data_IF_497602354498
#
_entry.id   IF_497602354498
#
_cell.length_a   1.000
_cell.length_b   1.000
_cell.length_c   1.000
_cell.angle_alpha   90.00
_cell.angle_beta   90.00
_cell.angle_gamma   90.00
#
_symmetry.space_group_name_H-M   'P 1'
#
loop_
_entity.id
_entity.type
_entity.pdbx_description
1 polymer ?
#
# COMPACT_ATOMS: atom_id res chain seq x y z
N UNK A 1 -7.98 -45.97 -33.06
CA UNK A 1 -8.49 -44.82 -32.35
C UNK A 1 -7.33 -43.79 -31.33
N UNK A 2 -7.32 -42.75 -31.68
CA UNK A 2 -6.68 -42.35 -31.47
C UNK A 2 -6.96 -40.86 -31.05
N UNK A 3 -7.36 -41.16 -29.45
CA UNK A 3 -7.67 -39.86 -28.38
C UNK A 3 -7.27 -38.43 -28.70
N UNK A 4 -7.90 -37.25 -29.50
CA UNK A 4 -6.83 -36.14 -29.34
C UNK A 4 -7.01 -35.49 -27.80
N UNK A 5 -6.05 -35.07 -26.84
CA UNK A 5 -6.42 -34.16 -26.12
C UNK A 5 -5.92 -33.07 -26.49
N UNK A 6 -7.31 -32.54 -26.62
CA UNK A 6 -7.50 -31.04 -26.46
C UNK A 6 -7.21 -30.41 -25.27
N UNK A 7 -6.09 -29.94 -24.91
CA UNK A 7 -5.64 -28.62 -24.16
C UNK A 7 -6.25 -27.39 -24.15
N UNK A 8 -7.59 -27.98 -23.27
CA UNK A 8 -8.05 -26.37 -23.01
C UNK A 8 -6.96 -25.15 -22.23
N UNK A 9 -6.31 -24.32 -23.27
CA UNK A 9 -5.98 -22.92 -22.68
C UNK A 9 -7.02 -22.58 -21.73
N UNK A 10 -6.34 -22.40 -20.89
CA UNK A 10 -7.39 -21.20 -19.86
C UNK A 10 -7.83 -20.55 -21.19
N UNK A 11 -8.16 -19.30 -21.27
CA UNK A 11 -8.84 -18.50 -22.47
C UNK A 11 -8.44 -17.05 -21.03
N UNK A 12 -7.02 -16.30 -21.88
CA UNK A 12 -7.57 -14.82 -21.14
C UNK A 12 -8.88 -14.71 -21.21
N UNK A 13 -9.06 -14.53 -19.56
CA UNK A 13 -10.14 -14.14 -19.02
C UNK A 13 -10.36 -12.24 -19.19
N UNK A 14 -10.90 -12.31 -20.29
CA UNK A 14 -11.28 -10.92 -20.59
C UNK A 14 -11.66 -10.69 -19.31
N UNK A 15 -11.36 -9.46 -18.91
CA UNK A 15 -11.44 -9.15 -17.47
C UNK A 15 -13.02 -8.01 -17.52
N UNK A 16 -13.99 -8.80 -16.69
CA UNK A 16 -15.23 -8.68 -17.40
C UNK A 16 -15.51 -7.01 -17.26
N UNK A 17 -16.71 -6.27 -18.39
CA UNK A 17 -16.89 -4.99 -17.82
C UNK A 17 -17.62 -4.94 -16.91
N UNK A 18 -17.61 -3.61 -16.01
CA UNK A 18 -18.46 -3.82 -15.20
C UNK A 18 -19.42 -3.03 -15.00
N UNK A 19 -20.79 -3.65 -14.36
CA UNK A 19 -21.98 -3.42 -15.01
C UNK A 19 -22.00 -2.00 -13.65
N UNK A 20 -22.60 -0.77 -14.41
CA UNK A 20 -23.24 -0.64 -15.66
C UNK A 20 -22.78 -0.02 -16.39
N UNK A 21 -21.27 0.04 -16.12
CA UNK A 21 -20.54 0.85 -17.42
C UNK A 21 -20.30 0.47 -18.81
N UNK A 22 -20.17 0.51 -19.85
CA UNK A 22 -19.65 0.63 -20.69
C UNK A 22 -17.93 0.35 -21.17
N UNK A 23 -17.41 -0.87 -21.89
CA UNK A 23 -16.46 -1.21 -22.26
C UNK A 23 -16.07 -1.20 -23.87
N UNK A 24 -14.82 -0.38 -23.91
CA UNK A 24 -14.29 -0.28 -25.43
C UNK A 24 -13.00 -0.34 -25.29
N UNK A 25 -12.84 -1.79 -26.24
CA UNK A 25 -11.28 -1.92 -26.41
C UNK A 25 -11.16 -1.91 -27.94
N UNK A 26 -10.11 -1.09 -28.53
CA UNK A 26 -9.98 -0.87 -29.85
C UNK A 26 -8.64 -1.67 -30.49
N UNK A 27 -8.78 -3.06 -29.65
CA UNK A 27 -7.22 -4.02 -30.02
C UNK A 27 -6.15 -3.46 -29.52
N UNK A 28 -5.70 -4.50 -29.01
CA UNK A 28 -3.97 -4.19 -28.69
C UNK A 28 -3.55 -3.39 -29.63
N UNK A 29 -2.21 -2.53 -29.00
CA UNK A 29 -1.98 -2.33 -27.72
C UNK A 29 -2.64 -1.01 -27.14
N UNK A 30 -4.12 -1.16 -27.13
CA UNK A 30 -4.34 0.15 -27.10
C UNK A 30 -5.02 -0.02 -25.41
N UNK A 31 -5.38 -1.55 -25.14
CA UNK A 31 -5.91 -0.95 -23.76
C UNK A 31 -7.42 -1.08 -23.80
N UNK A 32 -8.37 -1.29 -22.40
CA UNK A 32 -9.55 -0.89 -22.39
C UNK A 32 -9.91 0.23 -21.65
N UNK A 33 -10.98 0.71 -22.69
CA UNK A 33 -11.75 2.10 -22.11
C UNK A 33 -12.88 1.94 -21.35
N UNK A 34 -13.05 2.33 -20.41
CA UNK A 34 -14.00 1.74 -19.19
C UNK A 34 -14.67 3.63 -19.06
N UNK A 35 -16.12 3.49 -19.25
CA UNK A 35 -17.42 4.58 -19.36
C UNK A 35 -17.99 4.21 -18.31
N UNK A 36 -18.49 4.59 -17.41
CA UNK A 36 -19.39 4.78 -16.60
C UNK A 36 -19.79 6.24 -16.26
N UNK A 37 -19.51 7.07 -16.99
CA UNK A 37 -20.39 8.17 -17.12
C UNK A 37 -21.68 8.49 -16.87
N UNK A 38 -22.49 9.18 -15.88
CA UNK A 38 -23.70 9.30 -15.96
C UNK A 38 -24.72 7.92 -15.89
N UNK A 39 -24.40 7.49 -14.70
CA UNK A 39 -24.62 6.22 -14.50
C UNK A 39 -25.32 5.89 -13.25
N UNK A 40 -25.58 7.36 -12.48
CA UNK A 40 -25.42 7.37 -11.16
C UNK A 40 -24.83 6.60 -9.94
N UNK A 41 -23.88 6.21 -10.20
CA UNK A 41 -22.79 5.62 -9.47
C UNK A 41 -22.59 6.38 -8.10
N UNK A 42 -23.37 5.62 -7.02
CA UNK A 42 -22.85 6.02 -5.33
C UNK A 42 -21.76 5.49 -5.03
N UNK A 43 -21.11 4.06 -5.63
CA UNK A 43 -20.04 3.87 -5.01
C UNK A 43 -19.06 2.85 -6.53
N UNK A 44 -17.91 2.96 -6.17
CA UNK A 44 -16.64 2.38 -7.53
C UNK A 44 -16.86 1.24 -7.47
N UNK A 45 -17.25 1.05 -8.95
CA UNK A 45 -17.37 -0.69 -9.13
C UNK A 45 -16.08 -1.30 -9.15
N UNK A 46 -15.82 -2.47 -9.44
CA UNK A 46 -14.47 -3.48 -9.66
C UNK A 46 -14.19 -2.62 -11.12
N UNK A 47 -13.14 -2.46 -10.78
CA UNK A 47 -12.66 -2.01 -12.40
C UNK A 47 -11.16 -2.64 -13.03
N UNK A 48 -11.90 -3.15 -14.21
CA UNK A 48 -10.44 -3.49 -14.94
C UNK A 48 -9.06 -3.45 -15.21
N UNK A 49 -8.06 -3.92 -14.50
CA UNK A 49 -6.43 -3.80 -14.00
C UNK A 49 -6.07 -3.14 -16.13
N UNK A 50 -6.56 -3.79 -16.81
CA UNK A 50 -6.09 -3.25 -18.22
C UNK A 50 -6.83 -1.72 -18.74
N UNK A 51 -7.52 -0.69 -17.62
CA UNK A 51 -8.29 0.15 -17.75
C UNK A 51 -6.96 1.18 -18.26
N UNK A 52 -7.54 1.76 -19.67
CA UNK A 52 -6.37 3.02 -20.02
C UNK A 52 -6.81 4.02 -19.81
N UNK A 53 -8.28 4.61 -20.05
CA UNK A 53 -9.16 5.52 -19.91
C UNK A 53 -10.55 5.22 -18.88
N UNK A 54 -10.45 5.81 -17.66
CA UNK A 54 -11.66 5.75 -17.29
C UNK A 54 -12.61 7.02 -16.89
N UNK A 55 -13.75 6.72 -17.65
CA UNK A 55 -14.76 8.32 -17.16
C UNK A 55 -15.61 7.62 -16.25
N UNK A 56 -15.71 8.20 -15.06
CA UNK A 56 -16.71 8.64 -14.05
C UNK A 56 -17.37 9.94 -13.31
N UNK A 57 -17.50 10.79 -14.77
CA UNK A 57 -17.95 12.32 -14.37
C UNK A 57 -19.17 11.67 -14.12
N UNK A 58 -20.62 13.23 -13.75
CA UNK A 58 -21.26 13.11 -13.64
C UNK A 58 -22.15 11.93 -13.14
N UNK A 59 -21.85 11.23 -11.95
CA UNK A 59 -22.35 10.20 -11.24
C UNK A 59 -22.88 10.95 -9.05
N UNK A 60 -22.76 10.14 -8.29
CA UNK A 60 -22.87 10.17 -6.74
C UNK A 60 -22.08 9.88 -6.50
N UNK A 61 -20.44 10.23 -6.60
CA UNK A 61 -19.28 9.50 -5.77
C UNK A 61 -19.11 10.27 -5.17
N UNK A 62 -19.32 10.17 -3.45
CA UNK A 62 -18.92 10.64 -2.36
C UNK A 62 -17.47 10.72 -1.72
N UNK A 63 -16.67 9.30 -1.76
CA UNK A 63 -15.72 9.23 -2.37
C UNK A 63 -15.26 7.83 -2.68
N UNK A 64 -14.20 8.11 -2.88
CA UNK A 64 -13.31 6.27 -3.73
C UNK A 64 -12.35 5.55 -2.26
N UNK A 65 -12.88 4.34 -1.81
CA UNK A 65 -12.24 3.66 -1.20
C UNK A 65 -10.70 3.54 -1.23
N UNK A 66 -9.82 3.52 -0.35
CA UNK A 66 -8.44 3.29 -0.15
C UNK A 66 -7.81 2.12 -0.67
N UNK A 67 -7.32 2.42 -2.27
CA UNK A 67 -6.63 0.99 -2.79
C UNK A 67 -7.29 1.00 -3.99
N UNK A 68 -8.85 1.37 -4.41
CA UNK A 68 -9.19 0.93 -5.50
C UNK A 68 -8.33 1.43 -6.60
N UNK A 69 -7.86 2.34 -6.81
CA UNK A 69 -7.08 2.74 -8.61
C UNK A 69 -5.53 2.03 -8.08
N UNK A 70 -5.01 1.61 -6.72
CA UNK A 70 -4.21 1.13 -7.18
C UNK A 70 -3.26 0.22 -8.00
N UNK A 71 -4.51 -1.06 -8.58
CA UNK A 71 -4.20 -1.88 -9.54
C UNK A 71 -4.21 -1.11 -11.22
N UNK A 72 -4.51 -0.10 -11.06
CA UNK A 72 -4.93 0.91 -12.47
C UNK A 72 -3.42 1.24 -13.23
N UNK A 73 -2.22 0.53 -13.36
CA UNK A 73 -1.16 1.08 -13.36
C UNK A 73 -0.79 1.35 -14.71
N UNK A 74 -1.96 1.29 -15.92
CA UNK A 74 -1.65 1.42 -17.37
C UNK A 74 -2.82 2.69 -17.54
N UNK A 75 -3.42 3.47 -16.92
CA UNK A 75 -4.31 4.10 -16.67
C UNK A 75 -3.33 5.26 -17.29
N UNK A 76 -4.24 5.52 -18.18
CA UNK A 76 -3.53 7.91 -18.99
C UNK A 76 -4.54 8.57 -19.06
N UNK A 77 -6.11 8.01 -18.91
CA UNK A 77 -6.91 8.91 -18.91
C UNK A 77 -8.08 8.77 -17.75
N UNK A 78 -8.20 9.99 -16.86
CA UNK A 78 -8.99 9.67 -15.66
C UNK A 78 -9.94 10.98 -15.79
N UNK A 79 -11.43 11.02 -15.80
CA UNK A 79 -12.35 12.23 -15.99
C UNK A 79 -13.53 11.81 -14.87
N UNK A 80 -13.48 12.27 -13.47
CA UNK A 80 -14.01 12.72 -12.15
C UNK A 80 -15.25 13.86 -11.70
N UNK A 81 -15.29 14.47 -12.18
CA UNK A 81 -15.82 15.76 -12.65
C UNK A 81 -17.47 15.55 -12.10
N UNK A 82 -18.02 16.60 -11.67
CA UNK A 82 -19.60 17.02 -11.48
C UNK A 82 -19.54 14.97 -10.42
N UNK A 83 -18.99 15.42 -9.08
CA UNK A 83 -19.33 13.83 -8.44
C UNK A 83 -19.62 14.78 -7.16
N UNK A 84 -20.27 14.24 -6.25
CA UNK A 84 -20.54 15.32 -5.17
C UNK A 84 -19.51 14.54 -3.50
N UNK A 85 -18.30 15.11 -4.12
CA UNK A 85 -17.43 14.53 -3.39
C UNK A 85 -17.57 15.23 -1.46
N UNK A 86 -17.43 14.03 -0.92
CA UNK A 86 -17.65 14.64 0.72
C UNK A 86 -16.33 14.38 1.16
N UNK A 87 -15.66 15.91 1.80
CA UNK A 87 -14.22 16.11 2.12
C UNK A 87 -14.01 15.69 3.80
N UNK A 88 -13.80 14.87 3.86
CA UNK A 88 -13.36 14.13 5.16
C UNK A 88 -12.18 13.21 5.15
N UNK A 89 -12.10 12.75 5.82
CA UNK A 89 -10.55 11.88 6.14
C UNK A 89 -10.64 10.82 4.87
N UNK A 90 -11.37 10.47 4.65
CA UNK A 90 -11.49 9.30 3.10
C UNK A 90 -11.24 10.03 2.17
N UNK A 91 -11.22 11.34 1.68
CA UNK A 91 -10.80 11.78 0.31
C UNK A 91 -9.60 12.14 0.22
N UNK A 92 -8.49 11.86 1.61
CA UNK A 92 -7.02 11.80 1.24
C UNK A 92 -6.73 10.82 0.52
N UNK A 93 -6.77 9.83 0.36
CA UNK A 93 -6.51 8.65 -0.58
C UNK A 93 -7.08 9.39 -2.40
N UNK A 94 -8.22 9.80 -2.84
CA UNK A 94 -7.82 10.22 -3.93
C UNK A 94 -7.24 11.80 -4.27
N UNK A 95 -7.47 12.29 -3.28
CA UNK A 95 -6.44 13.60 -3.60
C UNK A 95 -5.14 13.16 -3.61
N UNK A 96 -4.10 12.25 -2.95
CA UNK A 96 -2.88 11.64 -2.92
C UNK A 96 -2.50 10.87 -4.22
N UNK A 97 -3.43 10.43 -3.97
CA UNK A 97 -3.47 9.30 -5.54
C UNK A 97 -3.18 10.15 -6.77
N UNK A 98 -4.78 11.53 -6.87
CA UNK A 98 -4.50 12.17 -8.05
C UNK A 98 -3.30 13.42 -7.84
N UNK A 99 -2.74 13.75 -6.81
CA UNK A 99 -1.00 14.50 -6.75
C UNK A 99 -0.04 13.63 -7.60
N UNK A 100 -0.25 12.58 -8.03
CA UNK A 100 1.06 11.65 -8.26
C UNK A 100 0.42 11.38 -9.65
N UNK A 101 -0.76 11.58 -10.20
CA UNK A 101 -1.30 10.65 -11.48
C UNK A 101 -1.62 11.91 -12.35
N UNK A 102 -2.66 12.60 -11.71
CA UNK A 102 -2.61 14.39 -12.54
C UNK A 102 -3.13 15.47 -11.75
N UNK A 103 -1.84 16.46 -12.20
CA UNK A 103 -1.99 17.27 -11.34
C UNK A 103 -3.74 17.99 -11.59
N UNK A 104 -3.53 18.16 -13.02
CA UNK A 104 -4.82 19.00 -13.45
C UNK A 104 -5.99 18.47 -13.54
N UNK A 105 -5.86 16.83 -13.02
CA UNK A 105 -7.76 16.46 -13.19
C UNK A 105 -8.22 16.75 -11.42
N UNK A 106 -7.08 16.69 -10.24
CA UNK A 106 -7.10 17.06 -9.08
C UNK A 106 -7.57 18.51 -9.05
N UNK A 107 -7.17 19.40 -9.73
CA UNK A 107 -7.47 21.03 -9.69
C UNK A 107 -9.02 21.33 -9.96
N UNK A 108 -9.09 20.40 -11.07
CA UNK A 108 -10.50 20.31 -11.50
C UNK A 108 -11.94 20.05 -10.29
N UNK A 109 -11.18 19.07 -9.83
CA UNK A 109 -12.41 18.56 -8.55
C UNK A 109 -12.24 19.50 -7.07
N UNK A 110 -13.82 19.76 -6.52
CA UNK A 110 -14.44 20.32 -5.65
C UNK A 110 -15.10 19.48 -4.54
N UNK A 111 -14.97 20.02 -3.47
CA UNK A 111 -15.74 19.59 -2.32
C UNK A 111 -17.22 19.45 -2.21
N UNK A 112 -17.91 19.06 -2.66
CA UNK A 112 -19.78 18.95 -2.26
C UNK A 112 -20.17 19.48 -0.99
N UNK A 113 -19.28 18.32 0.26
CA UNK A 113 -19.72 18.39 1.60
C UNK A 113 -18.61 18.03 2.50
N UNK A 114 -18.23 18.54 3.61
CA UNK A 114 -19.33 19.17 4.37
C UNK A 114 -19.11 20.56 4.26
N UNK A 115 -20.57 21.63 4.86
CA UNK A 115 -21.25 22.73 4.22
C UNK A 115 -19.95 23.89 4.18
N UNK A 116 -19.20 23.56 5.64
CA UNK A 116 -17.68 25.07 5.42
C UNK A 116 -16.85 24.52 4.38
N UNK A 117 -16.64 23.45 3.58
CA UNK A 117 -15.90 22.53 2.73
C UNK A 117 -16.26 23.11 1.05
N UNK A 118 -17.73 23.33 0.79
CA UNK A 118 -18.25 23.50 -0.11
C UNK A 118 -17.23 24.18 -1.31
N UNK A 119 -17.28 23.68 -2.58
CA UNK A 119 -16.84 24.02 -3.50
C UNK A 119 -15.15 24.90 -3.79
N UNK A 120 -14.80 24.29 -1.73
CA UNK A 120 -13.05 24.41 -2.15
C UNK A 120 -12.57 23.27 -3.06
N UNK A 121 -11.70 23.72 -3.57
CA UNK A 121 -10.85 22.87 -4.55
C UNK A 121 -10.12 21.66 -3.21
N UNK A 122 -10.23 20.05 -4.10
CA UNK A 122 -9.36 18.95 -3.46
C UNK A 122 -7.86 19.42 -3.62
N UNK A 123 -7.29 20.12 -4.29
CA UNK A 123 -6.36 20.60 -4.37
C UNK A 123 -5.79 21.12 -2.90
N UNK A 124 -6.65 22.36 -2.58
CA UNK A 124 -6.25 23.20 -1.87
C UNK A 124 -6.83 22.78 -0.22
N UNK A 125 -7.21 21.33 -0.44
CA UNK A 125 -7.84 20.70 1.20
C UNK A 125 -6.49 20.90 2.62
N UNK A 126 -5.78 21.06 3.57
CA UNK A 126 -5.15 20.90 4.18
C UNK A 126 -5.77 20.20 5.24
N UNK A 127 -4.67 19.52 6.33
CA UNK A 127 -5.11 18.70 7.42
C UNK A 127 -6.04 19.46 8.25
N UNK A 128 -5.49 20.44 8.25
CA UNK A 128 -6.80 21.55 9.35
C UNK A 128 -7.84 21.57 8.93
N UNK A 129 -8.23 21.67 7.15
CA UNK A 129 -9.66 21.28 6.63
C UNK A 129 -10.19 19.64 7.47
N UNK A 130 -9.51 18.80 7.31
CA UNK A 130 -9.66 17.44 7.29
C UNK A 130 -10.16 16.95 8.99
N UNK A 131 -9.76 18.11 9.77
CA UNK A 131 -9.77 17.39 11.47
C UNK A 131 -8.56 16.90 11.62
N UNK A 132 -8.67 15.93 12.49
CA UNK A 132 -7.37 14.72 12.85
C UNK A 132 -7.76 13.49 12.16
N UNK A 133 -7.23 13.10 11.30
CA UNK A 133 -7.26 11.98 10.51
C UNK A 133 -6.22 11.30 10.72
N UNK A 134 -6.05 10.82 12.33
CA UNK A 134 -5.13 9.62 12.94
C UNK A 134 -5.37 8.30 12.92
N UNK A 135 -6.71 7.93 11.96
CA UNK A 135 -7.06 6.78 11.81
C UNK A 135 -6.37 6.13 10.53
N UNK A 136 -6.00 7.48 9.26
CA UNK A 136 -5.53 6.54 8.18
C UNK A 136 -4.23 6.19 8.03
N UNK A 137 -3.49 6.61 8.86
CA UNK A 137 -2.16 6.07 8.98
C UNK A 137 -2.36 4.49 9.58
N UNK A 138 -1.61 4.04 8.55
CA UNK A 138 -2.16 2.36 8.31
C UNK A 138 -1.14 1.85 9.63
N UNK A 139 -2.03 1.52 10.69
CA UNK A 139 -1.07 1.66 11.87
C UNK A 139 -0.67 0.07 12.57
N UNK A 140 -0.42 -0.94 11.01
CA UNK A 140 0.64 -1.70 10.17
C UNK A 140 1.65 -1.33 10.30
N UNK A 141 1.86 0.11 9.91
CA UNK A 141 3.60 0.89 9.80
C UNK A 141 4.00 0.72 11.01
N UNK A 142 3.41 1.18 12.57
CA UNK A 142 3.96 1.36 13.60
C UNK A 142 4.45 -0.02 14.17
N UNK A 143 3.40 -0.81 14.05
CA UNK A 143 3.67 -2.46 14.66
C UNK A 143 4.74 -3.04 13.93
N UNK A 144 4.92 -2.83 12.59
CA UNK A 144 6.27 -3.55 12.08
C UNK A 144 7.74 -2.88 12.50
N UNK A 145 7.69 -1.25 12.70
CA UNK A 145 8.74 -0.79 13.01
C UNK A 145 9.18 -0.99 14.65
N UNK A 146 7.87 -1.56 15.55
CA UNK A 146 8.21 -1.98 17.22
C UNK A 146 8.74 -3.39 16.73
N UNK A 147 7.98 -4.21 16.06
CA UNK A 147 8.87 -5.54 15.81
C UNK A 147 10.01 -5.54 15.40
N UNK A 148 10.36 -4.96 14.52
CA UNK A 148 11.66 -4.79 14.07
C UNK A 148 12.81 -4.02 15.41
N UNK A 149 12.30 -3.11 15.81
CA UNK A 149 13.25 -2.32 17.06
C UNK A 149 13.53 -3.90 17.20
N UNK A 150 12.43 -4.52 18.15
CA UNK A 150 12.65 -5.93 19.18
C UNK A 150 13.50 -7.29 18.71
N UNK A 151 13.64 -7.16 17.60
CA UNK A 151 14.54 -8.48 16.56
C UNK A 151 15.33 -7.36 17.21
N UNK A 152 16.25 -6.47 16.28
CA UNK A 152 17.61 -5.27 16.54
C UNK A 152 17.75 -5.49 18.00
N UNK A 153 16.89 -5.44 18.83
CA UNK A 153 17.56 -5.17 20.95
C UNK A 153 17.91 -6.59 20.94
N UNK A 154 17.24 -7.91 20.58
CA UNK A 154 17.04 -9.29 20.79
C UNK A 154 18.81 -10.18 20.21
N UNK A 155 18.87 -9.58 18.55
CA UNK A 155 20.50 -9.68 17.84
C UNK A 155 21.38 -8.97 19.30
N UNK A 156 21.52 -7.75 19.46
CA UNK A 156 22.28 -7.06 19.83
C UNK A 156 22.84 -8.08 21.34
N UNK A 157 21.71 -7.89 21.82
CA UNK A 157 21.73 -8.71 23.53
C UNK A 157 22.13 -10.35 23.38
N UNK A 158 21.79 -11.04 22.33
CA UNK A 158 22.45 -12.22 21.99
C UNK A 158 24.47 -11.89 21.73
N UNK A 159 24.68 -11.19 20.96
CA UNK A 159 25.81 -10.93 20.55
C UNK A 159 26.62 -10.37 22.00
N UNK A 160 26.04 -9.54 23.18
CA UNK A 160 26.87 -9.14 24.04
C UNK A 160 26.70 -10.34 25.07
N UNK A 161 25.87 -10.99 25.37
CA UNK A 161 25.81 -12.28 26.12
C UNK A 161 26.57 -13.56 25.49
N UNK A 162 27.33 -13.73 24.19
CA UNK A 162 27.93 -14.64 23.61
C UNK A 162 29.61 -14.05 24.18
N UNK A 163 30.17 -12.33 23.87
CA UNK A 163 31.14 -11.90 23.98
C UNK A 163 31.41 -12.55 25.56
N UNK A 164 30.30 -11.56 26.25
CA UNK A 164 30.39 -12.15 27.79
C UNK A 164 31.18 -13.27 28.29
N UNK A 165 30.45 -14.71 27.75
CA UNK A 165 30.63 -15.62 28.19
C UNK A 165 31.81 -16.45 27.19
N UNK A 166 32.04 -15.85 26.41
CA UNK A 166 33.95 -16.11 25.69
C UNK A 166 34.99 -15.83 26.79
N UNK A 167 34.47 -13.68 27.27
CA UNK A 167 35.20 -13.32 28.26
C UNK A 167 35.71 -14.50 29.81
N UNK A 168 34.51 -15.09 30.13
CA UNK A 168 34.19 -16.11 31.62
C UNK A 168 35.23 -17.48 30.95
N UNK A 169 35.00 -17.64 29.64
CA UNK A 169 35.52 -18.95 29.11
C UNK A 169 37.30 -18.94 29.36
N UNK A 170 37.26 -17.54 28.65
CA UNK A 170 38.86 -17.34 28.67
C UNK A 170 39.72 -17.18 29.78
N UNK A 171 38.65 -16.43 30.76
CA UNK A 171 39.56 -16.40 32.16
C UNK A 171 39.37 -17.72 33.30
N UNK A 172 38.51 -18.45 32.91
CA UNK A 172 38.16 -19.82 33.45
C UNK A 172 39.74 -20.54 33.17
N UNK A 173 40.01 -20.58 31.25
CA UNK A 173 40.68 -21.16 31.07
C UNK A 173 42.42 -20.65 31.81
N UNK A 174 42.38 -19.47 31.89
CA UNK A 174 43.48 -18.87 32.22
C UNK A 174 43.91 -19.71 34.12
N UNK A 175 43.09 -19.22 34.93
CA UNK A 175 43.05 -19.70 35.83
C UNK A 175 43.67 -21.47 35.94
N UNK A 176 42.87 -22.04 35.62
CA UNK A 176 43.54 -23.54 35.42
C UNK A 176 44.25 -23.95 34.80
N UNK A 177 45.38 -23.00 33.93
CA UNK A 177 46.11 -23.24 33.57
C UNK A 177 47.22 -22.67 34.57
N UNK A 178 47.00 -21.69 35.25
CA UNK A 178 47.91 -21.38 36.60
C UNK A 178 47.81 -21.64 37.99
N UNK A 179 46.44 -22.92 38.17
CA UNK A 179 46.75 -23.82 39.17
C UNK A 179 47.35 -24.96 38.72
N UNK A 180 47.47 -25.40 37.34
CA UNK A 180 48.13 -26.74 37.19
C UNK A 180 49.35 -26.46 37.25
N UNK A 181 50.25 -25.26 36.61
CA UNK A 181 51.26 -24.95 37.43
C UNK A 181 52.08 -25.17 38.37
N UNK A 182 50.78 -24.18 39.69
CA UNK A 182 51.56 -24.36 40.52
C UNK A 182 51.51 -25.72 41.60
N UNK A 183 51.20 -27.04 41.07
CA UNK A 183 51.16 -28.26 41.37
C UNK A 183 52.22 -28.75 41.06
N UNK A 184 53.16 -28.56 40.08
CA UNK A 184 54.15 -29.80 39.24
C UNK A 184 55.58 -29.14 40.04
N UNK A 185 55.98 -28.05 40.58
CA UNK A 185 56.77 -27.73 41.69
C UNK A 185 57.68 -29.05 42.34
N UNK A 186 58.25 -29.71 42.45
CA UNK A 186 58.77 -30.68 43.98
C UNK A 186 59.18 -29.51 44.97
N UNK A 187 58.77 -30.26 46.25
CA UNK A 187 59.46 -29.99 47.16
C UNK A 187 60.78 -30.77 46.95
N UNK A 188 62.25 -30.22 47.20
CA UNK A 188 63.45 -30.51 47.37
C UNK A 188 63.67 -30.15 48.65
N UNK A 189 64.11 -30.99 49.36
CA UNK A 189 64.41 -30.77 50.97
C UNK A 189 66.02 -31.00 50.36
#
# INVERSE_FOLDING_TARGET
AMLGCALLLPGLLAEDCPSPCSCWSPGQPWGTRVDCSSRGLARLPALPRSARALRLHNNSLASVPAGALDGLGHLQELQLGDNPWHCDCRILYLKLWLQDFSAPALAGLRCASPAHLRMKPLAQLTGSDLGVCVRLLPTKCLQFFWRDLVLIAAVIITFLLVAWALKLSKKLLCQLSLGGMRRSIPKTH
#
